data_IF_486560621362
#
_entry.id   IF_486560621362
#
_cell.length_a   1.000
_cell.length_b   1.000
_cell.length_c   1.000
_cell.angle_alpha   90.00
_cell.angle_beta   90.00
_cell.angle_gamma   90.00
#
_symmetry.space_group_name_H-M   'P 1'
#
loop_
_entity.id
_entity.type
_entity.pdbx_description
1 polymer ?
#
# COMPACT_ATOMS: atom_id res chain seq x y z
N UNK A 1 -57.26 39.62 -51.74
CA UNK A 1 -57.17 39.62 -50.21
C UNK A 1 -56.49 38.03 -50.38
N UNK A 2 -54.83 37.93 -50.57
CA UNK A 2 -53.67 36.89 -50.73
C UNK A 2 -52.79 36.74 -48.94
N UNK A 3 -53.09 35.74 -49.03
CA UNK A 3 -52.63 35.15 -47.38
C UNK A 3 -51.53 34.32 -47.71
N UNK A 4 -50.87 35.35 -46.69
CA UNK A 4 -49.10 34.77 -46.87
C UNK A 4 -49.03 33.65 -45.82
N UNK A 5 -48.24 32.57 -46.40
CA UNK A 5 -47.81 31.97 -44.98
C UNK A 5 -46.38 31.73 -44.86
N UNK A 6 -46.15 31.66 -43.98
CA UNK A 6 -44.65 32.10 -43.43
C UNK A 6 -43.91 30.45 -43.52
N UNK A 7 -42.52 30.07 -43.89
CA UNK A 7 -41.93 28.50 -44.03
C UNK A 7 -41.76 28.17 -42.63
N UNK A 8 -42.15 27.21 -42.25
CA UNK A 8 -41.54 26.17 -41.35
C UNK A 8 -39.90 25.83 -41.29
N UNK A 9 -39.07 26.44 -40.93
CA UNK A 9 -37.92 26.36 -40.21
C UNK A 9 -38.12 24.43 -39.54
N UNK A 10 -37.86 23.51 -40.47
CA UNK A 10 -37.39 22.50 -39.81
C UNK A 10 -35.88 22.06 -38.68
N UNK A 11 -35.72 22.45 -37.81
CA UNK A 11 -34.73 22.50 -37.25
C UNK A 11 -34.22 20.84 -36.57
N UNK A 12 -33.19 20.62 -37.44
CA UNK A 12 -32.92 18.81 -37.20
C UNK A 12 -31.69 18.94 -36.35
N UNK A 13 -32.56 18.59 -34.98
CA UNK A 13 -31.53 18.34 -33.92
C UNK A 13 -30.50 17.12 -34.54
N UNK A 14 -29.01 17.04 -34.61
CA UNK A 14 -28.56 16.04 -34.62
C UNK A 14 -28.03 15.58 -33.23
N UNK A 15 -28.61 14.58 -32.48
CA UNK A 15 -28.11 14.08 -31.53
C UNK A 15 -26.81 13.29 -31.65
N UNK A 16 -25.76 14.11 -30.75
CA UNK A 16 -24.22 13.18 -31.29
C UNK A 16 -24.57 12.51 -29.82
N UNK A 17 -24.69 11.14 -30.39
CA UNK A 17 -24.19 10.16 -29.43
C UNK A 17 -22.35 9.82 -29.54
N UNK A 18 -22.26 10.88 -27.86
CA UNK A 18 -20.57 10.38 -27.76
C UNK A 18 -20.97 9.00 -27.53
N UNK A 19 -20.03 8.49 -27.81
CA UNK A 19 -20.03 6.29 -27.54
C UNK A 19 -19.02 7.18 -26.26
N UNK A 20 -19.07 7.29 -25.07
CA UNK A 20 -17.79 6.93 -24.12
C UNK A 20 -17.02 5.51 -24.38
N UNK A 21 -16.49 5.09 -25.01
CA UNK A 21 -16.02 4.36 -24.72
C UNK A 21 -14.72 4.01 -23.58
N UNK A 22 -15.54 3.50 -22.52
CA UNK A 22 -15.08 3.10 -21.06
C UNK A 22 -14.02 2.30 -21.23
N UNK A 23 -12.76 2.44 -21.51
CA UNK A 23 -11.85 1.82 -21.60
C UNK A 23 -11.86 1.07 -20.26
N UNK A 24 -12.28 -0.24 -20.51
CA UNK A 24 -12.16 -0.47 -19.02
C UNK A 24 -10.50 -1.24 -18.98
N UNK A 25 -9.93 -0.50 -17.88
CA UNK A 25 -8.41 -0.71 -17.82
C UNK A 25 -8.21 -1.71 -16.89
N UNK A 26 -9.21 -2.18 -16.01
CA UNK A 26 -9.29 -3.51 -15.02
C UNK A 26 -9.44 -4.57 -15.55
N UNK A 27 -8.70 -5.56 -15.50
CA UNK A 27 -8.63 -7.23 -15.42
C UNK A 27 -8.86 -7.45 -14.20
N UNK A 28 -10.01 -8.12 -14.24
CA UNK A 28 -10.12 -9.11 -13.42
C UNK A 28 -9.17 -10.63 -13.40
N UNK A 29 -8.46 -11.04 -12.73
CA UNK A 29 -7.64 -12.17 -12.80
C UNK A 29 -8.17 -13.39 -11.97
N UNK A 30 -8.95 -14.15 -12.19
CA UNK A 30 -9.05 -15.41 -11.10
C UNK A 30 -7.96 -16.21 -11.11
N UNK A 31 -7.27 -16.54 -11.97
CA UNK A 31 -6.65 -17.45 -12.11
C UNK A 31 -5.14 -17.32 -11.12
N UNK A 32 -5.31 -16.26 -10.29
CA UNK A 32 -4.34 -15.98 -9.47
C UNK A 32 -4.84 -16.38 -7.80
N UNK A 33 -5.95 -16.19 -7.91
CA UNK A 33 -6.72 -17.31 -6.49
C UNK A 33 -5.91 -18.55 -6.14
N UNK A 34 -5.42 -19.46 -7.24
CA UNK A 34 -4.41 -20.27 -6.94
C UNK A 34 -3.46 -20.66 -6.01
N UNK A 35 -2.88 -19.36 -5.65
CA UNK A 35 -1.61 -19.14 -5.08
C UNK A 35 -2.19 -18.82 -3.32
N UNK A 36 -3.40 -18.31 -3.69
CA UNK A 36 -3.90 -18.06 -1.91
C UNK A 36 -4.41 -19.56 -1.66
N UNK A 37 -5.14 -20.17 -2.75
CA UNK A 37 -5.69 -21.87 -2.22
C UNK A 37 -4.44 -22.40 -1.92
N UNK A 38 -3.09 -22.51 -2.85
CA UNK A 38 -2.32 -23.29 -2.11
C UNK A 38 -1.48 -22.82 -0.62
N UNK A 39 -1.42 -21.87 -0.46
CA UNK A 39 -1.42 -21.33 1.19
C UNK A 39 -2.36 -21.26 1.87
N UNK A 40 -3.55 -21.90 1.75
CA UNK A 40 -4.67 -21.70 2.38
C UNK A 40 -4.95 -20.80 3.26
N UNK A 41 -5.05 -19.88 2.84
CA UNK A 41 -5.67 -18.32 3.17
C UNK A 41 -6.53 -17.53 2.07
N UNK A 42 -7.32 -16.97 2.19
CA UNK A 42 -8.33 -15.78 1.58
C UNK A 42 -7.69 -14.30 1.05
N UNK A 43 -7.40 -14.14 0.17
CA UNK A 43 -6.98 -12.66 -0.35
C UNK A 43 -7.27 -11.97 -1.31
N UNK A 44 -6.29 -11.13 -1.85
CA UNK A 44 -6.65 -10.17 -3.14
C UNK A 44 -4.89 -9.77 -3.41
N UNK A 45 -5.31 -9.38 -4.66
CA UNK A 45 -4.05 -9.24 -4.90
C UNK A 45 -4.34 -8.16 -6.17
N UNK A 46 -3.46 -6.74 -6.34
CA UNK A 46 -3.60 -5.98 -7.41
C UNK A 46 -2.17 -5.38 -7.78
N UNK A 47 -2.24 -5.18 -9.20
CA UNK A 47 -0.84 -4.86 -10.42
C UNK A 47 -1.27 -3.71 -11.14
N UNK A 48 -1.08 -2.61 -11.27
CA UNK A 48 -1.01 -1.52 -11.76
C UNK A 48 -0.18 -1.47 -12.47
N UNK A 49 0.30 -1.46 -14.10
CA UNK A 49 1.16 -1.26 -15.18
C UNK A 49 0.83 0.35 -15.20
N UNK A 50 2.12 1.16 -14.75
CA UNK A 50 2.33 2.32 -14.76
C UNK A 50 1.87 2.98 -16.49
N UNK A 51 2.76 2.30 -17.29
CA UNK A 51 2.77 2.64 -18.73
C UNK A 51 2.04 2.65 -19.47
N UNK A 52 1.03 1.40 -19.40
CA UNK A 52 -0.31 1.20 -20.00
C UNK A 52 -1.51 1.64 -19.24
N UNK A 53 -1.42 2.20 -18.22
CA UNK A 53 -2.33 2.25 -17.17
C UNK A 53 -3.64 1.54 -16.55
N UNK A 54 -2.99 0.20 -17.03
CA UNK A 54 -3.54 -1.12 -16.83
C UNK A 54 -3.58 -1.87 -15.20
N UNK A 55 -4.74 -2.46 -14.60
CA UNK A 55 -4.88 -3.12 -13.49
C UNK A 55 -5.25 -4.60 -13.75
N UNK A 56 -4.78 -5.43 -13.14
CA UNK A 56 -4.49 -6.96 -13.08
C UNK A 56 -5.65 -6.94 -11.72
N UNK A 57 -6.22 -7.50 -11.39
CA UNK A 57 -7.14 -7.17 -9.87
C UNK A 57 -7.49 -8.88 -9.81
N UNK A 58 -6.93 -9.49 -8.54
CA UNK A 58 -7.71 -10.61 -8.16
C UNK A 58 -8.44 -10.13 -6.89
N UNK A 59 -9.47 -10.80 -6.76
CA UNK A 59 -10.73 -10.63 -5.57
C UNK A 59 -10.81 -8.98 -5.49
N UNK A 60 -11.42 -8.42 -6.49
CA UNK A 60 -11.76 -7.17 -6.84
C UNK A 60 -12.58 -6.52 -4.81
N UNK A 61 -13.37 -7.29 -4.79
CA UNK A 61 -14.04 -7.44 -3.66
C UNK A 61 -13.18 -6.74 -2.00
N UNK A 62 -12.51 -7.68 -1.97
CA UNK A 62 -11.41 -7.72 -1.14
C UNK A 62 -10.32 -6.52 -1.31
N UNK A 63 -9.94 -6.33 -2.39
CA UNK A 63 -8.88 -5.26 -2.66
C UNK A 63 -9.43 -4.01 -2.59
N UNK A 64 -11.08 -3.76 -2.53
CA UNK A 64 -11.68 -2.72 -2.01
C UNK A 64 -12.24 -2.62 -0.33
N UNK A 65 -11.87 -3.29 0.35
CA UNK A 65 -12.45 -3.90 1.51
C UNK A 65 -11.31 -3.01 2.46
N UNK A 66 -11.87 -2.09 3.38
CA UNK A 66 -10.96 -1.60 4.53
C UNK A 66 -10.52 -2.88 5.87
N UNK A 67 -9.41 -2.62 5.58
CA UNK A 67 -8.70 -3.99 7.01
C UNK A 67 -7.75 -2.87 8.06
N UNK A 68 -7.26 -3.44 8.99
CA UNK A 68 -6.01 -2.97 9.62
C UNK A 68 -4.72 -3.42 8.72
N UNK A 69 -4.10 -1.47 8.61
CA UNK A 69 -2.82 -1.77 7.60
C UNK A 69 -2.04 -2.54 8.64
N UNK A 70 -1.97 -2.75 9.91
CA UNK A 70 -0.77 -3.46 10.68
C UNK A 70 0.48 -2.60 10.29
N UNK A 71 1.79 -2.96 9.82
CA UNK A 71 3.10 -2.33 9.65
C UNK A 71 3.03 -1.78 8.32
N UNK A 72 2.32 -1.85 7.15
CA UNK A 72 2.31 -0.84 6.47
C UNK A 72 2.11 0.59 6.41
N UNK A 73 1.48 0.82 7.78
CA UNK A 73 1.50 2.37 8.00
C UNK A 73 2.89 2.64 8.49
N UNK A 74 4.13 1.98 8.86
CA UNK A 74 5.30 2.11 9.24
C UNK A 74 5.55 3.41 8.30
N UNK A 75 5.56 3.11 7.07
CA UNK A 75 5.52 4.18 5.55
C UNK A 75 5.24 5.22 5.71
N UNK A 76 4.09 5.67 6.50
CA UNK A 76 3.44 6.79 6.52
C UNK A 76 3.99 7.06 8.27
N UNK A 77 3.94 6.47 9.31
CA UNK A 77 4.74 6.99 10.27
C UNK A 77 6.27 7.47 10.43
N UNK A 78 7.44 7.00 9.41
CA UNK A 78 8.45 7.08 8.75
C UNK A 78 8.44 8.78 8.08
N UNK A 79 7.22 8.67 6.98
CA UNK A 79 7.22 10.36 6.30
C UNK A 79 6.84 11.20 7.31
N UNK A 80 6.24 10.95 8.40
CA UNK A 80 5.41 11.85 9.46
C UNK A 80 6.67 12.66 10.32
N UNK A 81 7.43 11.21 10.64
CA UNK A 81 8.47 11.53 11.81
C UNK A 81 9.70 12.37 11.05
N UNK A 82 9.89 12.00 9.81
CA UNK A 82 11.17 13.22 8.86
C UNK A 82 10.94 14.09 8.36
N UNK A 83 9.49 14.39 8.60
CA UNK A 83 8.79 15.59 8.14
C UNK A 83 8.75 16.49 9.04
N UNK A 84 8.60 15.95 10.07
CA UNK A 84 8.29 16.76 11.16
C UNK A 84 9.18 17.05 12.48
N UNK A 85 10.65 16.23 11.63
CA UNK A 85 11.71 16.27 12.79
C UNK A 85 12.01 15.61 13.53
N UNK A 86 10.98 14.68 14.20
CA UNK A 86 11.03 14.05 15.16
C UNK A 86 12.25 12.57 15.29
N UNK A 87 12.68 12.44 13.72
CA UNK A 87 13.63 11.33 12.98
C UNK A 87 14.70 12.66 12.59
N UNK A 88 15.45 12.71 12.25
CA UNK A 88 16.15 13.81 11.16
C UNK A 88 16.44 12.93 9.82
N UNK A 89 17.41 11.93 9.97
CA UNK A 89 17.58 11.15 8.99
C UNK A 89 16.99 9.05 9.46
N UNK A 90 17.20 8.84 7.98
CA UNK A 90 17.06 7.18 8.21
C UNK A 90 18.12 6.41 9.08
N UNK A 91 19.01 7.35 9.54
CA UNK A 91 20.33 6.39 10.23
C UNK A 91 20.21 6.96 11.52
N UNK A 92 18.98 8.37 12.43
CA UNK A 92 19.13 8.00 13.73
C UNK A 92 18.67 7.60 14.72
N UNK A 93 19.25 6.82 15.44
CA UNK A 93 18.97 5.87 16.42
C UNK A 93 17.90 6.22 17.09
N UNK A 94 16.43 5.45 17.18
CA UNK A 94 15.74 5.19 18.56
C UNK A 94 16.32 4.33 19.35
N UNK A 95 16.14 4.75 20.34
CA UNK A 95 16.34 3.90 21.44
C UNK A 95 15.52 2.41 21.90
N UNK A 96 16.20 1.24 22.21
CA UNK A 96 15.67 0.57 22.80
C UNK A 96 15.06 0.81 24.30
N UNK A 97 13.66 0.05 24.62
CA UNK A 97 13.34 0.48 25.71
C UNK A 97 13.85 -0.96 26.76
N UNK A 98 14.30 -1.14 26.70
CA UNK A 98 15.12 -2.46 27.92
C UNK A 98 14.42 -3.37 28.06
N UNK A 99 12.76 -3.36 27.06
CA UNK A 99 12.02 -4.72 27.27
C UNK A 99 12.33 -5.90 26.68
N UNK A 100 12.61 -6.98 26.73
CA UNK A 100 13.10 -8.18 26.36
C UNK A 100 11.82 -8.98 25.67
N UNK A 101 11.48 -8.96 24.39
CA UNK A 101 10.54 -9.69 23.26
C UNK A 101 11.18 -10.73 22.38
N UNK A 102 9.92 -11.80 22.22
CA UNK A 102 10.31 -12.95 21.59
C UNK A 102 11.21 -12.30 20.10
N UNK A 103 11.20 -11.56 19.24
CA UNK A 103 11.60 -10.89 18.19
C UNK A 103 13.31 -10.28 18.72
N UNK A 104 14.03 -10.91 18.75
CA UNK A 104 15.10 -10.70 18.53
C UNK A 104 16.04 -9.52 18.55
N UNK A 105 15.63 -9.07 17.07
CA UNK A 105 16.00 -8.08 16.38
C UNK A 105 15.66 -6.53 16.69
N UNK A 106 14.52 -6.85 17.58
CA UNK A 106 14.32 -5.38 18.21
C UNK A 106 14.84 -5.06 19.60
N UNK A 107 15.25 -6.10 20.39
CA UNK A 107 15.99 -5.75 21.76
C UNK A 107 17.33 -5.50 21.74
N UNK A 108 17.43 -4.21 20.96
CA UNK A 108 18.48 -3.17 21.05
C UNK A 108 18.26 -1.63 20.29
N UNK A 109 19.05 -1.03 20.47
CA UNK A 109 18.72 0.21 20.04
C UNK A 109 19.01 0.13 18.08
N UNK A 110 18.08 0.67 17.49
CA UNK A 110 18.02 0.89 15.76
C UNK A 110 17.42 2.32 14.98
N UNK A 111 18.77 2.48 13.87
CA UNK A 111 18.87 2.89 13.25
C UNK A 111 17.25 3.19 12.28
N UNK A 112 16.38 3.97 12.25
CA UNK A 112 15.12 4.68 11.76
C UNK A 112 15.16 3.19 10.73
N UNK A 113 16.32 3.59 9.30
CA UNK A 113 15.65 2.28 8.49
C UNK A 113 16.24 0.64 8.81
N UNK A 114 16.80 0.20 10.08
CA UNK A 114 16.85 -1.03 10.40
C UNK A 114 15.45 -1.18 11.55
N UNK A 115 14.92 -0.45 12.18
CA UNK A 115 13.68 -0.35 12.28
C UNK A 115 12.49 -0.61 11.37
N UNK A 116 12.70 -0.07 10.48
CA UNK A 116 11.93 0.06 9.91
C UNK A 116 12.09 -1.07 8.62
N UNK A 117 13.59 -2.19 8.20
CA UNK A 117 13.22 -3.43 7.77
C UNK A 117 13.15 -4.30 8.47
N UNK A 118 13.54 -4.32 9.92
CA UNK A 118 13.11 -5.30 11.09
C UNK A 118 11.48 -5.43 11.19
N UNK A 119 10.87 -4.16 10.77
CA UNK A 119 9.20 -4.29 10.82
C UNK A 119 9.33 -3.70 12.68
N UNK A 120 9.89 -2.98 13.57
CA UNK A 120 10.28 -3.33 14.51
C UNK A 120 8.98 -2.23 15.25
N UNK A 121 7.78 -2.97 15.79
CA UNK A 121 6.96 -2.60 16.48
C UNK A 121 7.30 -1.22 17.70
N UNK A 122 7.74 -1.90 18.73
CA UNK A 122 8.05 -0.89 20.05
C UNK A 122 8.55 0.50 19.08
N UNK A 123 10.05 0.20 18.70
CA UNK A 123 10.98 1.49 18.22
C UNK A 123 9.52 2.58 17.35
N UNK A 124 8.63 2.22 16.27
CA UNK A 124 7.37 2.96 16.08
C UNK A 124 6.47 3.35 16.53
N UNK A 125 6.51 2.60 17.65
CA UNK A 125 5.35 2.73 18.99
C UNK A 125 5.96 4.50 19.63
N UNK A 126 7.47 4.58 19.93
CA UNK A 126 8.14 5.23 20.03
C UNK A 126 8.04 6.40 19.27
N UNK A 127 8.46 6.66 18.33
CA UNK A 127 8.51 7.63 17.01
C UNK A 127 6.99 7.97 17.01
N UNK A 128 5.52 7.13 17.35
CA UNK A 128 4.24 7.58 17.07
C UNK A 128 3.79 8.18 18.44
N UNK A 129 4.59 8.10 19.65
CA UNK A 129 4.46 8.54 20.68
C UNK A 129 5.06 10.31 20.87
N UNK A 130 5.78 10.37 20.16
CA UNK A 130 6.79 11.35 19.81
C UNK A 130 6.43 12.37 18.93
N UNK A 131 5.76 11.74 17.78
CA UNK A 131 5.24 12.88 16.99
C UNK A 131 3.87 13.60 17.56
N UNK A 132 3.30 12.60 18.27
CA UNK A 132 1.99 13.48 19.25
C UNK A 132 0.52 13.12 18.47
N UNK A 133 -0.37 12.92 18.76
CA UNK A 133 -1.99 12.84 18.63
C UNK A 133 -2.12 13.35 17.43
N UNK A 134 -1.95 15.09 17.88
CA UNK A 134 -3.13 16.34 16.91
C UNK A 134 -1.91 16.25 15.92
N UNK A 135 -0.55 16.18 15.68
CA UNK A 135 0.57 15.81 14.52
C UNK A 135 -0.03 14.78 13.83
N UNK A 136 -0.24 13.46 14.15
CA UNK A 136 -0.58 11.79 14.01
C UNK A 136 -1.90 12.86 12.66
N UNK A 137 -2.70 12.83 13.47
CA UNK A 137 -4.17 13.43 12.90
C UNK A 137 -4.30 14.15 11.74
N UNK A 138 -3.34 15.35 11.61
CA UNK A 138 -2.94 16.35 10.89
C UNK A 138 -2.79 15.73 9.67
N UNK A 139 -2.10 14.64 9.53
CA UNK A 139 -1.59 13.64 8.50
C UNK A 139 -1.71 13.15 8.18
N UNK A 140 -2.60 12.04 8.77
CA UNK A 140 -3.16 10.97 8.94
C UNK A 140 -4.80 11.74 7.43
N UNK A 141 -5.26 12.77 7.91
CA UNK A 141 -6.20 13.57 7.22
C UNK A 141 -6.01 14.21 5.77
N UNK A 142 -4.61 14.83 6.54
CA UNK A 142 -4.02 15.50 4.69
C UNK A 142 -3.70 14.23 3.70
N UNK A 143 -3.18 13.55 4.17
CA UNK A 143 -3.22 12.04 3.45
C UNK A 143 -4.58 11.61 2.88
N UNK A 144 -5.80 11.61 3.57
CA UNK A 144 -7.05 10.79 3.17
C UNK A 144 -6.54 9.56 4.13
N UNK A 145 -5.64 8.81 4.60
CA UNK A 145 -5.37 7.50 5.16
C UNK A 145 -6.54 6.94 5.41
N UNK A 146 -6.71 5.60 4.37
CA UNK A 146 -7.86 4.89 4.94
C UNK A 146 -9.05 5.46 5.51
N UNK A 147 -9.89 5.19 6.63
CA UNK A 147 -10.81 5.83 7.64
C UNK A 147 -10.50 7.18 8.07
N UNK A 148 -9.11 6.87 8.34
CA UNK A 148 -8.83 8.50 9.41
C UNK A 148 -9.08 7.79 10.86
N UNK A 149 -9.21 7.20 11.04
CA UNK A 149 -9.35 7.14 12.45
C UNK A 149 -8.15 6.33 13.59
N UNK A 150 -7.25 8.11 14.35
CA UNK A 150 -6.52 7.26 15.72
C UNK A 150 -7.47 6.85 16.59
N UNK A 151 -7.51 5.59 17.05
CA UNK A 151 -7.71 5.25 18.42
C UNK A 151 -7.00 5.75 19.86
N UNK A 152 -7.92 5.62 20.68
CA UNK A 152 -7.33 6.17 22.09
C UNK A 152 -6.00 6.00 22.30
N UNK A 153 -5.19 4.61 22.07
CA UNK A 153 -3.66 4.78 22.05
C UNK A 153 -3.21 5.61 20.59
N UNK A 154 -1.98 6.30 20.87
CA UNK A 154 -1.23 6.69 19.54
C UNK A 154 -0.25 5.89 19.28
N UNK A 155 -0.19 4.67 20.15
CA UNK A 155 0.81 3.76 19.42
C UNK A 155 0.62 2.55 19.36
N UNK A 156 -0.53 2.24 19.17
CA UNK A 156 -0.94 1.29 19.00
C UNK A 156 -2.30 1.10 17.63
N UNK A 157 -2.80 2.28 17.49
CA UNK A 157 -4.11 2.40 16.46
C UNK A 157 -3.83 1.86 14.82
N UNK A 158 -2.75 1.42 14.33
CA UNK A 158 -2.64 0.87 13.19
C UNK A 158 -2.51 -0.61 13.24
N UNK A 159 -2.76 -1.02 14.50
CA UNK A 159 -2.45 -2.55 14.92
C UNK A 159 -3.90 -2.73 15.88
N UNK A 160 -4.95 -1.88 16.37
CA UNK A 160 -5.66 -2.24 17.05
C UNK A 160 -7.25 -1.98 16.22
N UNK A 161 -7.36 -2.26 15.23
CA UNK A 161 -8.18 -2.22 13.89
C UNK A 161 -9.09 -0.46 14.20
N UNK A 162 -8.25 -0.27 14.92
CA UNK A 162 -8.92 1.59 14.60
C UNK A 162 -9.04 2.35 13.47
N UNK A 163 -7.17 2.07 13.26
CA UNK A 163 -7.46 2.81 11.92
C UNK A 163 -7.44 1.38 10.56
N UNK A 164 -8.07 2.30 9.70
CA UNK A 164 -8.18 0.87 8.32
C UNK A 164 -8.26 1.31 6.99
N UNK A 165 -7.65 0.44 6.22
CA UNK A 165 -7.36 0.84 4.93
C UNK A 165 -7.43 -0.20 3.73
N UNK A 166 -8.39 0.07 2.68
CA UNK A 166 -8.14 -1.14 1.57
C UNK A 166 -6.83 -1.32 0.82
N UNK A 167 -6.43 -2.19 0.08
CA UNK A 167 -5.65 -2.81 -0.66
C UNK A 167 -5.33 -1.66 -1.97
N UNK A 168 -6.62 -1.25 -2.55
CA UNK A 168 -6.24 -0.30 -3.83
C UNK A 168 -6.16 1.16 -2.71
N UNK A 169 -6.52 2.04 -1.99
CA UNK A 169 -5.80 2.75 -1.01
C UNK A 169 -4.48 2.85 -0.97
N UNK A 170 -3.70 1.37 -0.40
CA UNK A 170 -2.70 1.67 -0.07
C UNK A 170 -1.35 1.20 -1.61
N UNK A 171 -2.02 0.67 -2.73
CA UNK A 171 -1.44 0.46 -3.95
C UNK A 171 -1.52 2.20 -4.40
N UNK A 172 -2.66 2.92 -4.24
CA UNK A 172 -2.58 4.45 -4.34
C UNK A 172 -1.45 5.41 -3.56
N UNK A 173 -1.20 5.01 -2.37
CA UNK A 173 0.19 5.59 -1.50
C UNK A 173 1.31 5.72 -1.99
N UNK A 174 1.16 4.27 -2.35
CA UNK A 174 3.02 3.97 -2.35
C UNK A 174 2.84 4.19 -3.95
N UNK A 175 2.21 4.26 -4.64
CA UNK A 175 2.41 4.85 -6.38
C UNK A 175 3.09 6.43 -6.22
N UNK A 176 1.61 6.97 -5.36
CA UNK A 176 2.19 8.85 -5.07
C UNK A 176 3.50 8.64 -4.51
N UNK A 177 4.41 7.95 -3.80
CA UNK A 177 5.45 8.18 -2.62
C UNK A 177 6.06 8.01 -3.81
N UNK A 178 6.48 6.84 -4.96
CA UNK A 178 7.00 6.71 -5.92
C UNK A 178 7.43 7.89 -6.61
N UNK A 179 6.01 8.82 -7.11
CA UNK A 179 6.02 9.96 -7.97
C UNK A 179 6.42 11.05 -7.20
N UNK A 180 6.68 10.98 -6.05
CA UNK A 180 7.04 12.63 -5.05
C UNK A 180 5.62 13.43 -5.47
N UNK A 181 4.99 12.85 -5.39
CA UNK A 181 3.04 12.99 -5.02
C UNK A 181 2.69 13.72 -3.69
N UNK A 182 3.55 12.80 -2.36
CA UNK A 182 2.65 12.83 -1.30
C UNK A 182 2.76 14.38 -0.75
N UNK A 183 2.24 14.92 0.06
CA UNK A 183 2.27 16.15 0.81
C UNK A 183 3.62 16.37 1.77
N UNK A 184 4.51 15.66 0.94
CA UNK A 184 5.83 15.81 2.12
C UNK A 184 7.09 16.33 1.06
N UNK A 185 8.27 16.76 2.33
CA UNK A 185 9.55 16.85 1.13
C UNK A 185 10.06 15.64 0.11
N UNK A 186 10.18 16.14 -0.78
CA UNK A 186 10.99 15.21 -1.92
C UNK A 186 12.04 14.03 -1.50
N UNK A 187 12.85 14.73 -0.49
CA UNK A 187 14.25 14.21 0.24
C UNK A 187 13.56 13.39 1.56
N UNK A 188 12.24 13.73 2.13
CA UNK A 188 11.76 12.88 2.74
C UNK A 188 11.54 11.46 2.31
N UNK A 189 10.39 12.34 1.10
CA UNK A 189 9.94 10.74 -0.20
C UNK A 189 10.78 9.62 -0.35
N UNK A 190 12.31 10.62 -0.94
CA UNK A 190 13.17 9.55 -1.37
C UNK A 190 13.82 8.32 -0.39
N UNK A 191 14.37 9.00 1.08
CA UNK A 191 14.48 8.45 2.34
C UNK A 191 13.60 6.84 2.39
N UNK A 192 12.50 7.48 2.45
CA UNK A 192 11.45 5.71 3.04
C UNK A 192 11.59 5.08 1.50
N UNK A 193 11.77 6.03 0.24
CA UNK A 193 11.84 4.96 -0.61
C UNK A 193 12.83 3.76 -0.72
N UNK A 194 14.18 4.65 -0.10
CA UNK A 194 14.93 4.15 -0.04
C UNK A 194 15.03 3.12 1.11
N UNK A 195 14.02 2.98 1.87
CA UNK A 195 14.27 2.09 3.44
C UNK A 195 13.47 0.93 2.44
N UNK A 196 12.48 1.53 1.97
CA UNK A 196 11.60 0.09 1.28
C UNK A 196 11.88 -0.82 0.63
N UNK A 197 14.13 -0.56 -0.14
CA UNK A 197 14.30 -1.39 -0.92
C UNK A 197 14.46 -2.82 -0.56
N UNK A 198 14.21 -3.68 -1.37
CA UNK A 198 14.73 -5.06 -0.69
C UNK A 198 15.64 -5.99 -1.98
N UNK A 199 15.86 -5.72 -3.19
CA UNK A 199 16.94 -6.18 -3.85
C UNK A 199 17.28 -4.97 -5.33
N UNK A 200 17.94 -4.58 -5.75
CA UNK A 200 18.20 -4.24 -6.79
C UNK A 200 19.46 -5.23 -7.38
N UNK A 201 18.90 -5.64 -8.65
CA UNK A 201 20.03 -6.79 -9.36
C UNK A 201 19.40 -5.66 -11.43
N UNK A 202 20.34 -7.15 -12.04
CA UNK A 202 20.37 -6.22 -13.33
C UNK A 202 19.33 -6.81 -14.12
N UNK A 203 18.25 -7.23 -13.57
CA UNK A 203 16.97 -7.49 -14.24
C UNK A 203 16.12 -6.73 -13.58
N UNK A 204 16.20 -6.53 -12.12
CA UNK A 204 14.75 -6.02 -11.61
C UNK A 204 15.45 -4.78 -10.68
N UNK A 205 14.64 -3.95 -9.64
CA UNK A 205 14.48 -3.23 -8.28
C UNK A 205 13.21 -3.49 -7.98
N UNK A 206 13.16 -4.35 -6.78
CA UNK A 206 12.05 -4.58 -5.89
C UNK A 206 11.71 -3.96 -4.82
N UNK A 207 11.06 -3.33 -4.42
CA UNK A 207 10.65 -2.48 -3.47
C UNK A 207 9.47 -2.35 -2.29
N UNK A 208 9.49 -3.01 -1.19
CA UNK A 208 7.96 -3.48 -0.90
C UNK A 208 7.57 -3.04 0.90
N UNK A 209 6.70 -3.20 1.68
CA UNK A 209 6.57 -3.14 2.79
C UNK A 209 5.53 -4.19 3.33
N UNK A 210 6.19 -4.64 3.95
CA UNK A 210 5.48 -5.87 4.64
C UNK A 210 4.76 -5.58 6.01
N UNK A 211 3.06 -6.30 6.12
CA UNK A 211 2.12 -6.11 7.22
C UNK A 211 1.86 -7.17 7.99
N UNK A 212 2.17 -7.74 9.28
CA UNK A 212 1.23 -8.51 9.91
C UNK A 212 0.44 -8.14 11.18
N UNK A 213 -0.79 -8.51 11.24
CA UNK A 213 -1.68 -7.85 12.31
C UNK A 213 -2.38 -9.08 12.79
N UNK A 214 -3.38 -9.07 13.08
CA UNK A 214 -4.66 -9.42 13.35
C UNK A 214 -5.86 -8.47 13.29
N UNK A 215 -7.28 -9.29 13.18
CA UNK A 215 -8.33 -8.36 12.87
C UNK A 215 -8.77 -8.50 13.81
N UNK A 216 -10.47 -8.34 13.87
CA UNK A 216 -11.62 -8.23 14.86
C UNK A 216 -12.04 -9.57 15.49
N UNK A 217 -11.40 -10.45 14.26
CA UNK A 217 -12.20 -11.77 14.38
C UNK A 217 -10.85 -12.61 14.24
N UNK A 218 -9.61 -12.25 15.43
CA UNK A 218 -8.59 -12.63 15.71
C UNK A 218 -8.21 -13.17 14.75
N UNK A 219 -8.37 -13.48 13.10
CA UNK A 219 -7.66 -13.98 11.86
C UNK A 219 -6.52 -13.45 11.74
N UNK A 220 -5.23 -13.77 11.39
CA UNK A 220 -3.91 -13.44 11.05
C UNK A 220 -3.69 -12.63 9.92
N UNK A 221 -3.71 -11.45 9.29
CA UNK A 221 -3.55 -10.64 8.34
C UNK A 221 -1.98 -10.17 7.93
N UNK A 222 -2.08 -10.35 6.81
CA UNK A 222 -1.00 -10.64 6.03
C UNK A 222 -0.93 -9.39 4.76
N UNK A 223 0.37 -8.48 4.40
CA UNK A 223 0.55 -7.53 3.35
C UNK A 223 1.91 -7.45 2.70
N UNK A 224 1.52 -7.22 1.75
CA UNK A 224 2.73 -6.78 1.10
C UNK A 224 2.24 -5.57 0.11
N UNK A 225 2.99 -4.40 -0.03
CA UNK A 225 2.63 -3.16 -0.44
C UNK A 225 4.33 -2.42 -0.91
N UNK A 226 4.26 -2.43 -2.58
CA UNK A 226 5.28 -1.48 -2.92
C UNK A 226 5.28 -1.52 -4.25
N UNK A 227 6.59 -1.71 -5.11
CA UNK A 227 6.38 -1.52 -6.70
C UNK A 227 7.64 -2.41 -7.46
N UNK A 228 7.69 -3.25 -8.23
CA UNK A 228 8.85 -3.72 -9.08
C UNK A 228 8.89 -2.93 -10.32
N UNK A 229 10.30 -2.60 -10.84
CA UNK A 229 10.96 -1.92 -11.81
C UNK A 229 11.79 -2.74 -12.77
N UNK A 230 11.15 -3.02 -13.77
CA UNK A 230 11.93 -3.71 -14.71
C UNK A 230 12.08 -2.84 -16.57
N UNK A 231 13.39 -2.40 -16.70
CA UNK A 231 13.52 -2.00 -17.79
C UNK A 231 13.25 -0.17 -17.85
N UNK A 232 13.46 0.14 -16.16
CA UNK A 232 13.09 1.67 -15.78
C UNK A 232 11.15 1.77 -16.01
N UNK A 233 10.72 0.55 -16.10
CA UNK A 233 9.12 0.72 -16.15
C UNK A 233 8.59 0.25 -14.80
N UNK A 234 8.25 1.17 -13.54
CA UNK A 234 7.67 1.05 -12.61
C UNK A 234 6.23 0.06 -12.80
N UNK A 235 6.09 -1.05 -12.19
CA UNK A 235 4.70 -1.88 -11.75
C UNK A 235 4.35 -1.68 -10.31
N UNK A 236 3.29 -0.96 -9.87
CA UNK A 236 2.74 -0.86 -8.46
C UNK A 236 2.18 -2.10 -8.46
N UNK A 237 2.29 -2.44 -6.62
CA UNK A 237 1.57 -3.69 -6.24
C UNK A 237 1.25 -4.15 -4.96
N UNK A 238 0.09 -4.70 -4.81
CA UNK A 238 -0.74 -4.89 -3.10
C UNK A 238 -1.15 -5.89 -3.18
N UNK A 239 -0.55 -7.23 -2.15
CA UNK A 239 -0.99 -8.23 -1.54
C UNK A 239 -1.69 -8.33 -0.12
N UNK A 240 -2.86 -9.00 0.05
CA UNK A 240 -3.76 -8.68 1.38
C UNK A 240 -3.97 -10.11 1.51
N UNK A 241 -3.96 -10.82 2.66
CA UNK A 241 -4.96 -11.58 2.90
C UNK A 241 -5.06 -12.17 4.41
N UNK A 242 -5.86 -13.17 4.69
CA UNK A 242 -6.21 -13.74 5.90
C UNK A 242 -6.29 -14.81 6.41
N UNK A 243 -6.27 -15.86 7.30
CA UNK A 243 -6.10 -17.21 7.84
C UNK A 243 -6.19 -17.09 9.03
N UNK A 244 -7.15 -18.05 9.12
CA UNK A 244 -8.06 -18.09 10.83
C UNK A 244 -6.73 -19.17 11.36
N UNK A 245 -5.74 -19.73 11.02
CA UNK A 245 -4.67 -20.75 10.99
C UNK A 245 -3.93 -19.99 12.05
N UNK A 246 -3.83 -20.50 13.11
CA UNK A 246 -3.10 -19.87 14.58
C UNK A 246 -1.52 -20.41 13.67
N UNK A 247 -1.08 -21.06 13.53
CA UNK A 247 0.33 -21.89 12.77
C UNK A 247 0.90 -21.29 11.94
N UNK A 248 -0.27 -20.79 10.97
CA UNK A 248 0.43 -20.26 9.48
C UNK A 248 1.81 -19.26 9.40
N UNK A 249 2.76 -19.41 8.84
CA UNK A 249 3.57 -18.86 8.75
C UNK A 249 3.62 -17.36 7.69
N UNK A 250 3.00 -16.90 8.53
CA UNK A 250 2.71 -14.80 7.68
C UNK A 250 3.75 -14.81 6.97
N UNK A 251 4.94 -14.60 7.45
CA UNK A 251 6.40 -14.32 6.52
C UNK A 251 6.61 -15.46 5.34
N UNK A 252 6.60 -16.67 5.21
CA UNK A 252 6.46 -17.43 3.89
C UNK A 252 5.50 -17.16 3.36
N UNK A 253 3.73 -17.36 3.70
CA UNK A 253 3.08 -17.28 3.24
C UNK A 253 3.04 -15.97 1.72
N UNK A 254 3.03 -14.93 2.74
CA UNK A 254 3.34 -13.69 1.73
C UNK A 254 3.92 -13.50 0.82
N UNK A 255 5.74 -14.35 1.11
CA UNK A 255 6.25 -13.93 -0.34
C UNK A 255 6.17 -14.94 -1.33
N UNK A 256 5.50 -16.19 -0.73
CA UNK A 256 5.18 -17.28 -1.58
C UNK A 256 4.18 -16.85 -2.54
N UNK A 257 3.22 -16.08 -2.13
CA UNK A 257 2.08 -15.72 -2.75
C UNK A 257 2.54 -14.50 -4.01
N UNK A 258 3.05 -13.26 -3.34
CA UNK A 258 3.90 -12.05 -4.39
C UNK A 258 4.55 -13.41 -5.81
N UNK A 259 5.81 -14.01 -4.57
CA UNK A 259 6.63 -14.16 -5.88
C UNK A 259 6.25 -14.96 -6.60
N UNK A 260 5.17 -16.01 -6.41
CA UNK A 260 4.34 -16.38 -7.61
C UNK A 260 3.72 -15.83 -8.53
N UNK A 261 2.81 -14.88 -7.94
CA UNK A 261 2.34 -14.20 -9.13
C UNK A 261 2.83 -13.28 -10.04
N UNK A 262 3.82 -12.42 -9.29
CA UNK A 262 4.67 -11.88 -9.95
C UNK A 262 5.64 -12.80 -11.19
N UNK A 263 6.04 -13.59 -11.07
CA UNK A 263 6.44 -14.74 -11.68
C UNK A 263 5.47 -14.94 -13.21
N UNK A 264 4.32 -15.35 -12.58
CA UNK A 264 3.03 -16.02 -13.98
C UNK A 264 3.00 -14.49 -14.52
N UNK A 265 3.17 -13.32 -14.04
CA UNK A 265 2.95 -12.13 -14.99
C UNK A 265 4.15 -11.60 -15.45
N UNK A 266 5.03 -12.10 -15.57
CA UNK A 266 6.14 -12.28 -15.97
C UNK A 266 7.14 -11.60 -15.86
N UNK A 267 7.20 -11.28 -14.61
CA UNK A 267 8.70 -10.78 -13.70
C UNK A 267 9.90 -11.32 -13.59
N UNK A 268 11.11 -10.61 -13.23
CA UNK A 268 11.88 -11.34 -12.54
C UNK A 268 13.15 -11.50 -13.64
N UNK A 269 12.65 -11.44 -14.95
CA UNK A 269 13.97 -12.03 -16.50
C UNK A 269 13.88 -10.82 -16.79
N UNK A 270 14.24 -9.63 -15.93
CA UNK A 270 14.09 -8.52 -17.25
C UNK A 270 13.69 -7.97 -18.74
N UNK A 271 12.35 -8.88 -18.87
CA UNK A 271 11.15 -8.47 -20.01
C UNK A 271 10.28 -7.66 -20.01
N UNK A 272 9.85 -7.03 -19.01
CA UNK A 272 8.67 -6.25 -18.83
C UNK A 272 8.82 -5.02 -19.17
#
# INVERSE_FOLDING_TARGET
MKINYPPFCAAALAAFFISACSMNNVKQDNSLGKYFDENNVEGSFALFDNGRGKFVIYNLKRDTTRILPASTFKIVNALIALQTGVVTTDSSIIKWDGIQRDVSNWNQDLSLAQAFRYSAVPHFQEIARNIGRDTMQKWIDSLKYGNMKIGPAIDSFWLDNSLQISPDEELGLVKKLYFDQLPFRKGVQQEVRNMMLQEDNSNYTISYKTGWGYNTKNNAVGWVVGWIEENRHPYFFVLNFETADPDADIPAIRLNILNGILKQEGFFEGKM
#
